data_IF_771166063577
#
_entry.id   IF_771166063577
#
_cell.length_a   1.000
_cell.length_b   1.000
_cell.length_c   1.000
_cell.angle_alpha   90.00
_cell.angle_beta   90.00
_cell.angle_gamma   90.00
#
_symmetry.space_group_name_H-M   'P 1'
#
loop_
_entity.id
_entity.type
_entity.pdbx_description
1 polymer ?
#
# COMPACT_ATOMS: atom_id res chain seq x y z
N UNK A 1 -7.65 0.95 -8.90
CA UNK A 1 -7.19 -0.52 -8.96
C UNK A 1 -7.33 -1.22 -9.65
N UNK A 2 -6.11 -2.37 -9.72
CA UNK A 2 -6.44 -3.46 -11.00
C UNK A 2 -5.81 -4.70 -10.46
N UNK A 3 -6.86 -6.00 -10.34
CA UNK A 3 -6.44 -6.88 -9.64
C UNK A 3 -6.57 -7.03 -8.24
N UNK A 4 -7.36 -6.24 -7.65
CA UNK A 4 -7.88 -5.85 -6.58
C UNK A 4 -9.12 -5.46 -6.19
N UNK A 5 -9.62 -5.85 -5.40
CA UNK A 5 -11.04 -5.49 -4.65
C UNK A 5 -11.17 -5.10 -3.30
N UNK A 6 -12.06 -4.37 -2.76
CA UNK A 6 -12.24 -4.20 -1.62
C UNK A 6 -13.19 -5.40 -0.91
N UNK A 7 -12.94 -5.65 0.90
CA UNK A 7 -13.07 -6.79 1.26
C UNK A 7 -13.46 -6.38 2.60
N UNK A 8 -14.07 -6.79 3.56
CA UNK A 8 -14.17 -6.71 5.11
C UNK A 8 -14.41 -8.02 5.71
N UNK A 9 -13.36 -9.05 5.58
CA UNK A 9 -13.82 -10.21 5.87
C UNK A 9 -12.70 -10.51 6.87
N UNK A 10 -11.92 -9.77 7.50
CA UNK A 10 -10.84 -9.37 7.98
C UNK A 10 -11.21 -8.24 8.96
N UNK A 11 -11.22 -8.29 10.55
CA UNK A 11 -11.41 -7.04 11.77
C UNK A 11 -10.13 -6.51 11.82
N UNK A 12 -10.32 -5.15 12.18
CA UNK A 12 -9.55 -4.13 12.70
C UNK A 12 -8.80 -3.36 11.62
N UNK A 13 -9.48 -3.18 10.40
CA UNK A 13 -9.18 -2.08 9.46
C UNK A 13 -9.95 -0.71 9.67
N UNK A 14 -9.78 0.30 9.13
CA UNK A 14 -10.58 1.79 9.41
C UNK A 14 -11.09 1.82 8.34
N UNK A 15 -12.41 2.64 8.39
CA UNK A 15 -13.29 3.01 7.27
C UNK A 15 -14.37 1.87 7.08
N UNK A 16 -14.48 2.04 5.97
CA UNK A 16 -15.29 0.91 5.05
C UNK A 16 -15.15 -0.76 4.74
N UNK A 17 -13.44 -0.89 4.88
CA UNK A 17 -13.29 -1.88 4.16
C UNK A 17 -11.84 -1.69 3.78
N UNK A 18 -11.10 -2.72 3.68
CA UNK A 18 -9.54 -2.81 3.08
C UNK A 18 -9.14 -3.19 1.47
N UNK A 19 -8.45 -3.27 0.89
CA UNK A 19 -7.79 -3.53 -0.26
C UNK A 19 -7.19 -4.67 -0.34
N UNK A 20 -7.76 -6.30 -0.67
CA UNK A 20 -7.56 -7.47 -1.07
C UNK A 20 -6.65 -7.68 -2.05
N UNK A 21 -5.47 -7.68 -2.49
CA UNK A 21 -4.75 -7.51 -3.73
C UNK A 21 -4.93 -9.09 -4.30
N UNK A 22 -5.02 -9.51 -5.72
CA UNK A 22 -5.20 -10.88 -5.99
C UNK A 22 -4.27 -11.18 -6.24
N UNK A 23 -3.77 -12.53 -6.24
CA UNK A 23 -1.94 -13.23 -5.69
C UNK A 23 -1.86 -13.07 -7.31
N UNK A 24 -1.25 -12.12 -7.66
CA UNK A 24 -0.49 -11.79 -8.52
C UNK A 24 0.60 -10.91 -9.16
N UNK A 25 1.24 -10.84 -9.45
CA UNK A 25 2.58 -9.96 -9.89
C UNK A 25 1.90 -8.75 -10.73
N UNK A 26 1.88 -7.43 -10.40
CA UNK A 26 1.49 -6.53 -11.50
C UNK A 26 -0.15 -6.28 -10.69
N UNK A 27 -0.43 -6.67 -10.00
CA UNK A 27 -1.83 -6.07 -9.13
C UNK A 27 -1.37 -4.64 -8.14
N UNK A 28 -2.30 -3.42 -8.46
CA UNK A 28 -2.02 -2.59 -7.49
C UNK A 28 -3.72 -2.01 -7.41
N UNK A 29 -2.92 -1.17 -6.30
CA UNK A 29 -4.06 0.26 -6.11
C UNK A 29 -3.30 1.59 -6.20
N UNK A 30 -3.63 2.59 -6.82
CA UNK A 30 -3.39 3.81 -6.84
C UNK A 30 -4.09 4.99 -6.43
N UNK A 31 -3.50 5.66 -5.25
CA UNK A 31 -3.90 6.74 -4.77
C UNK A 31 -4.03 8.45 -5.14
N UNK A 32 -4.93 8.85 -4.88
CA UNK A 32 -4.43 10.72 -5.29
C UNK A 32 -4.33 10.92 -3.87
N UNK A 33 -2.79 11.64 -3.27
CA UNK A 33 -2.27 12.47 -2.48
C UNK A 33 -2.64 13.64 -2.68
N UNK A 34 -2.97 14.44 -1.95
CA UNK A 34 -2.80 15.95 -2.23
C UNK A 34 -2.49 16.71 -0.67
N UNK A 35 -1.54 17.18 -1.69
CA UNK A 35 -0.54 18.10 -0.24
C UNK A 35 -0.43 19.76 -0.81
N UNK A 36 -0.71 20.60 0.36
CA UNK A 36 -0.45 22.33 0.15
C UNK A 36 1.11 22.75 -0.15
N UNK A 37 1.76 21.85 -0.11
CA UNK A 37 3.17 22.21 -0.32
C UNK A 37 3.96 21.01 -0.92
N UNK A 38 5.01 22.17 -1.68
CA UNK A 38 6.11 20.24 -2.17
C UNK A 38 6.87 20.42 -0.89
N UNK A 39 7.43 18.95 -1.33
CA UNK A 39 8.38 18.83 0.28
C UNK A 39 8.59 16.93 0.26
N UNK A 40 9.47 16.90 1.10
CA UNK A 40 9.67 15.56 1.47
C UNK A 40 8.52 14.73 2.39
N UNK A 41 7.32 13.89 2.27
CA UNK A 41 6.28 13.02 3.23
C UNK A 41 7.36 11.70 3.38
N UNK A 42 6.77 11.31 4.83
CA UNK A 42 6.39 10.01 4.96
C UNK A 42 5.06 9.07 4.60
N UNK A 43 5.24 8.14 3.39
CA UNK A 43 4.19 7.62 3.02
C UNK A 43 4.31 6.07 4.00
N UNK A 44 3.16 6.33 5.09
CA UNK A 44 2.88 5.20 6.35
C UNK A 44 1.72 3.89 5.45
N UNK A 45 2.18 3.04 4.74
CA UNK A 45 0.60 1.77 4.56
C UNK A 45 0.58 1.11 5.63
N UNK A 46 -0.41 1.54 5.68
CA UNK A 46 -1.20 0.33 7.06
C UNK A 46 -1.84 -0.83 6.37
N UNK A 47 -1.50 -2.05 6.48
CA UNK A 47 -1.32 -3.38 6.05
C UNK A 47 -1.22 -4.70 7.00
N UNK A 48 -2.00 -5.41 6.22
CA UNK A 48 -2.26 -6.92 7.01
C UNK A 48 -1.37 -7.96 6.27
N UNK A 49 -0.47 -9.16 6.62
CA UNK A 49 0.24 -10.19 5.60
C UNK A 49 -0.23 -11.38 6.31
N UNK A 50 -0.93 -12.17 6.51
CA UNK A 50 -1.30 -13.08 7.80
C UNK A 50 -0.51 -13.94 6.73
N UNK A 51 0.25 -14.26 6.11
CA UNK A 51 0.91 -14.90 5.44
C UNK A 51 2.15 -15.67 5.99
N UNK A 52 3.12 -16.72 5.31
CA UNK A 52 4.40 -16.80 5.96
C UNK A 52 5.58 -16.37 5.32
N UNK A 53 5.58 -15.00 4.01
CA UNK A 53 6.44 -14.82 3.21
C UNK A 53 6.40 -13.48 3.34
N UNK A 54 7.23 -12.63 2.73
CA UNK A 54 7.29 -11.02 2.76
C UNK A 54 5.96 -10.65 1.13
N UNK A 55 5.43 -10.13 1.61
CA UNK A 55 4.80 -9.37 -0.16
C UNK A 55 4.95 -7.83 -0.58
N UNK A 56 6.12 -7.91 -0.92
CA UNK A 56 6.90 -6.89 -1.28
C UNK A 56 6.07 -5.70 -2.18
N UNK A 57 5.80 -4.59 -2.74
CA UNK A 57 5.42 -3.76 -3.38
C UNK A 57 6.12 -2.56 -3.50
N UNK A 58 6.22 -2.25 -5.27
CA UNK A 58 7.36 -1.70 -6.20
C UNK A 58 6.17 -0.22 -5.81
N UNK A 59 6.72 1.12 -5.03
CA UNK A 59 5.84 1.90 -5.09
C UNK A 59 6.26 3.34 -6.03
N UNK A 60 5.42 3.96 -6.65
CA UNK A 60 6.08 4.72 -7.34
C UNK A 60 5.03 5.89 -7.44
N UNK A 61 5.42 7.53 -7.34
CA UNK A 61 4.92 8.63 -6.99
C UNK A 61 4.89 9.26 -8.78
N UNK A 62 3.49 9.74 -9.25
CA UNK A 62 3.68 10.62 -10.38
C UNK A 62 3.77 9.10 -11.53
N UNK A 63 3.88 8.37 -11.66
CA UNK A 63 4.61 7.07 -12.54
C UNK A 63 6.00 7.00 -12.78
N UNK A 64 6.63 7.78 -11.92
CA UNK A 64 7.95 7.76 -12.01
C UNK A 64 8.79 6.68 -11.15
N UNK A 65 10.28 6.45 -11.42
CA UNK A 65 11.27 5.42 -10.93
C UNK A 65 10.78 4.87 -9.74
N UNK A 66 10.07 3.56 -9.42
CA UNK A 66 9.63 2.62 -8.21
C UNK A 66 10.71 2.56 -7.08
N UNK A 67 10.52 2.48 -5.89
CA UNK A 67 11.32 1.76 -4.84
C UNK A 67 10.66 0.89 -4.50
N UNK A 68 11.11 -0.60 -4.31
CA UNK A 68 11.02 -1.55 -3.70
C UNK A 68 10.97 -1.48 -2.15
N UNK A 69 9.33 -1.72 -1.65
CA UNK A 69 9.50 -1.75 -0.17
C UNK A 69 8.79 -3.26 0.53
N UNK A 70 9.04 -3.56 1.42
CA UNK A 70 8.75 -4.59 2.47
C UNK A 70 7.26 -4.91 3.07
N UNK A 71 6.43 -5.87 3.00
CA UNK A 71 5.60 -6.10 4.21
C UNK A 71 5.15 -7.19 4.45
N UNK A 72 6.42 -7.46 5.72
CA UNK A 72 6.81 -8.72 6.34
C UNK A 72 5.41 -9.11 6.85
N UNK A 73 5.49 -10.60 6.82
CA UNK A 73 4.11 -11.15 7.63
C UNK A 73 4.13 -10.58 9.20
N UNK A 74 2.17 -9.92 9.47
CA UNK A 74 1.91 -9.86 10.83
C UNK A 74 1.37 -11.31 10.98
N UNK A 75 1.09 -10.76 12.35
CA UNK A 75 0.71 -12.48 13.32
C UNK A 75 -0.18 -13.12 12.05
N UNK A 76 -1.20 -12.00 11.88
CA UNK A 76 -2.57 -12.84 11.33
C UNK A 76 -3.44 -11.76 10.65
N UNK A 77 -4.01 -12.13 9.58
CA UNK A 77 -4.92 -11.06 8.95
C UNK A 77 -5.97 -10.12 9.64
N UNK A 78 -5.77 -10.37 10.49
CA UNK A 78 -6.60 -9.43 11.85
C UNK A 78 -5.70 -8.80 12.21
N UNK A 79 -4.38 -8.87 12.01
CA UNK A 79 -3.11 -7.90 13.25
C UNK A 79 -2.36 -6.81 11.76
N UNK A 80 -2.69 -6.04 12.27
CA UNK A 80 -2.48 -4.89 11.35
C UNK A 80 -0.85 -4.22 11.88
N UNK A 81 0.31 -3.78 10.83
CA UNK A 81 1.29 -3.35 11.01
C UNK A 81 1.43 -2.50 10.09
N UNK A 82 2.55 -1.20 10.17
CA UNK A 82 2.57 -0.38 9.19
C UNK A 82 4.23 -0.51 8.70
N UNK A 83 3.88 -0.09 7.13
CA UNK A 83 5.19 -0.08 6.35
C UNK A 83 5.51 1.51 5.66
N UNK A 84 6.75 1.94 6.23
CA UNK A 84 6.92 3.37 5.83
C UNK A 84 7.99 3.25 4.47
N UNK A 85 7.60 4.88 3.73
CA UNK A 85 8.83 4.80 2.82
C UNK A 85 8.59 7.04 3.14
N UNK A 86 9.84 7.17 2.75
CA UNK A 86 9.53 8.88 2.40
C UNK A 86 10.36 8.87 1.03
N UNK A 87 8.87 10.09 0.66
CA UNK A 87 9.08 10.15 -0.87
C UNK A 87 8.98 11.55 -1.14
N UNK A 88 9.20 12.35 -2.49
CA UNK A 88 9.30 13.61 -2.68
C UNK A 88 7.76 13.97 -3.33
N UNK A 89 7.11 14.61 -2.69
CA UNK A 89 5.41 14.75 -2.96
C UNK A 89 6.33 16.54 -3.25
N UNK A 90 4.83 16.68 -4.47
CA UNK A 90 4.91 18.32 -5.22
C UNK A 90 3.68 18.75 -4.77
N UNK A 91 3.33 20.18 -4.61
CA UNK A 91 2.54 21.02 -4.13
C UNK A 91 0.87 20.71 -5.03
N UNK A 92 -0.29 20.43 -4.42
CA UNK A 92 -1.06 20.22 -5.37
C UNK A 92 -1.60 18.53 -5.26
N UNK A 93 -1.93 17.72 -6.07
CA UNK A 93 -2.18 16.36 -6.17
C UNK A 93 -1.22 15.24 -6.69
N UNK A 94 -0.41 14.74 -6.57
CA UNK A 94 0.36 13.70 -6.31
C UNK A 94 -0.29 11.88 -6.49
N UNK A 95 0.12 11.20 -7.81
CA UNK A 95 -0.67 10.05 -7.48
C UNK A 95 0.75 9.03 -6.78
N UNK A 96 0.32 8.27 -6.08
CA UNK A 96 1.35 7.26 -5.16
C UNK A 96 0.58 5.62 -5.62
N UNK A 97 1.57 4.59 -6.31
CA UNK A 97 0.90 4.06 -6.86
C UNK A 97 1.77 2.46 -6.12
N UNK A 98 0.96 1.56 -5.54
CA UNK A 98 1.53 0.52 -4.52
C UNK A 98 1.80 -0.56 -5.49
N UNK A 99 2.41 -1.55 -5.97
CA UNK A 99 1.89 -2.69 -7.27
C UNK A 99 2.81 -3.72 -6.56
N UNK A 100 2.26 -4.86 -6.51
CA UNK A 100 2.87 -6.31 -5.81
C UNK A 100 3.88 -6.60 -7.37
N UNK A 101 4.76 -6.89 -6.21
CA UNK A 101 6.04 -7.70 -7.30
C UNK A 101 5.71 -9.02 -7.24
N UNK A 102 5.57 -9.69 -6.62
CA UNK A 102 5.47 -11.41 -6.08
C UNK A 102 4.16 -11.91 -6.50
N UNK A 103 4.24 -13.16 -7.58
CA UNK A 103 2.99 -14.00 -7.54
C UNK A 103 2.12 -14.51 -6.48
N UNK A 104 2.31 -13.81 -5.04
CA UNK A 104 1.42 -13.74 -4.04
C UNK A 104 1.03 -12.43 -3.77
N UNK A 105 1.03 -11.25 -5.23
CA UNK A 105 0.12 -10.31 -4.62
C UNK A 105 0.68 -9.09 -3.80
N UNK A 106 0.20 -8.24 -3.03
CA UNK A 106 0.08 -7.75 -2.02
C UNK A 106 -0.07 -7.92 -1.10
N UNK A 107 -0.20 -7.25 -0.15
CA UNK A 107 -0.61 -7.75 1.59
C UNK A 107 -1.95 -6.78 1.32
N UNK A 108 -2.65 -7.04 2.25
CA UNK A 108 -4.55 -6.66 2.61
C UNK A 108 -4.13 -5.11 3.07
N UNK A 109 -4.05 -4.27 1.95
CA UNK A 109 -4.22 -2.84 2.40
C UNK A 109 -5.13 -2.19 3.09
N UNK A 110 -4.82 -1.63 4.02
CA UNK A 110 -5.68 -0.60 4.88
C UNK A 110 -6.12 0.78 4.51
N UNK A 111 -5.14 1.23 4.73
CA UNK A 111 -4.93 2.96 4.61
C UNK A 111 -3.52 3.30 3.89
N UNK A 112 -3.42 4.93 3.26
CA UNK A 112 -2.46 5.24 3.58
C UNK A 112 -2.14 6.91 3.93
N UNK A 113 -1.51 6.79 5.37
CA UNK A 113 -1.25 8.11 5.88
C UNK A 113 -0.13 8.83 5.09
N UNK A 114 -0.15 9.89 4.94
CA UNK A 114 0.89 10.96 4.61
C UNK A 114 1.27 12.09 5.50
N UNK A 115 2.76 12.32 6.23
CA UNK A 115 2.93 12.98 6.96
C UNK A 115 4.42 14.17 7.10
#
# INVERSE_FOLDING_TARGET
MSQATVATNHTGFTGTGFVDYTNVAGSYVQFSVPVSAAGTYTLKFRYANGSTADRPMAISVNGGTPVTVSFPPTANWDTWATASITVSLTAGTDTVRATATGAAGGPNLDSLDVS
#
